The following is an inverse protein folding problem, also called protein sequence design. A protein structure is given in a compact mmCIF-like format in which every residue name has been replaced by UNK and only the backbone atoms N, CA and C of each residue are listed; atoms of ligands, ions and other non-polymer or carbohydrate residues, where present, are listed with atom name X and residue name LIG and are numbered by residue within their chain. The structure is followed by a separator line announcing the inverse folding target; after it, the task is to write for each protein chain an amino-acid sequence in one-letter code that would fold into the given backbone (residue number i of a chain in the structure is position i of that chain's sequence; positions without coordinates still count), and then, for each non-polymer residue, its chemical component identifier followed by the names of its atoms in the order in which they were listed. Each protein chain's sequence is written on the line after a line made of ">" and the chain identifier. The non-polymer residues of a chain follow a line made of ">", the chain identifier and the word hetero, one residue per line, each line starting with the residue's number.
data_IF_765396131670
#
_entry.id   IF_765396131670
#
_cell.length_a   1.000
_cell.length_b   1.000
_cell.length_c   1.000
_cell.angle_alpha   90.00
_cell.angle_beta   90.00
_cell.angle_gamma   90.00
#
_symmetry.space_group_name_H-M   'P 1'
#
loop_
_entity.id
_entity.type
_entity.pdbx_description
1 polymer ?
#
# COMPACT_ATOMS: atom_id res chain seq x y z
N UNK A 1 17.21 -8.93 -17.35
CA UNK A 1 17.26 -8.24 -15.84
C UNK A 1 16.34 -7.50 -15.38
N UNK A 2 15.54 -7.29 -16.22
CA UNK A 2 13.88 -6.66 -15.49
C UNK A 2 13.42 -7.33 -14.68
N UNK A 3 13.00 -8.51 -15.15
CA UNK A 3 12.31 -9.92 -13.83
C UNK A 3 12.61 -9.47 -12.77
N UNK A 4 13.97 -10.22 -12.87
CA UNK A 4 14.51 -10.40 -11.32
C UNK A 4 14.44 -9.01 -10.19
N UNK A 5 14.69 -7.61 -11.29
CA UNK A 5 14.91 -6.34 -10.59
C UNK A 5 13.37 -6.13 -9.64
N UNK A 6 12.52 -5.94 -10.64
CA UNK A 6 11.17 -6.02 -9.87
C UNK A 6 10.27 -6.70 -9.00
N UNK A 7 10.67 -8.18 -8.92
CA UNK A 7 10.82 -8.90 -8.13
C UNK A 7 11.30 -8.71 -6.62
N UNK A 8 12.40 -8.59 -6.81
CA UNK A 8 13.24 -7.96 -5.43
C UNK A 8 12.76 -6.77 -4.93
N UNK A 9 12.28 -5.52 -5.16
CA UNK A 9 11.71 -4.24 -5.03
C UNK A 9 10.51 -4.44 -4.31
N UNK A 10 9.66 -5.91 -4.84
CA UNK A 10 8.68 -6.27 -4.71
C UNK A 10 8.76 -6.84 -3.12
N UNK A 11 9.84 -8.06 -2.93
CA UNK A 11 9.99 -8.37 -2.02
C UNK A 11 10.44 -7.84 -0.78
N UNK A 12 11.43 -6.34 -1.01
CA UNK A 12 11.71 -5.29 -0.20
C UNK A 12 10.47 -4.57 0.47
N UNK A 13 9.81 -4.36 -0.66
CA UNK A 13 7.77 -3.84 0.09
C UNK A 13 7.16 -4.27 1.06
N UNK A 14 7.21 -5.79 0.81
CA UNK A 14 6.78 -6.45 1.65
C UNK A 14 7.04 -6.98 3.00
N UNK A 15 8.44 -6.67 2.69
CA UNK A 15 9.50 -6.73 4.09
C UNK A 15 8.83 -5.26 4.92
N UNK A 16 9.36 -4.58 4.33
CA UNK A 16 8.99 -2.98 4.98
C UNK A 16 7.32 -2.65 5.27
N UNK A 17 6.28 -3.29 4.85
CA UNK A 17 5.42 -3.17 4.93
C UNK A 17 5.05 -4.23 6.27
N UNK A 18 5.44 -5.29 6.38
CA UNK A 18 5.48 -5.87 7.72
C UNK A 18 5.59 -5.15 9.04
N UNK A 19 7.19 -4.80 8.50
CA UNK A 19 7.61 -4.02 9.60
C UNK A 19 7.33 -2.68 10.40
N UNK A 20 6.48 -1.93 9.21
CA UNK A 20 5.41 -0.84 9.28
C UNK A 20 4.58 -1.00 10.07
N UNK A 21 3.88 -2.49 10.00
CA UNK A 21 2.63 -3.55 10.48
C UNK A 21 3.22 -3.21 12.21
N UNK A 22 4.13 -3.91 12.56
CA UNK A 22 4.25 -4.02 13.93
C UNK A 22 4.93 -2.97 14.60
N UNK A 23 5.44 -1.79 13.86
CA UNK A 23 6.09 -0.57 14.43
C UNK A 23 4.47 0.37 14.53
N UNK A 24 4.53 0.14 13.73
CA UNK A 24 2.67 1.32 14.09
C UNK A 24 1.60 0.51 15.14
N UNK A 25 2.12 -0.98 15.37
CA UNK A 25 0.86 -1.55 16.23
C UNK A 25 1.16 -0.95 17.33
N UNK A 26 2.59 -1.08 17.83
CA UNK A 26 3.34 -0.81 19.35
C UNK A 26 3.05 0.52 19.46
N UNK A 27 3.39 1.40 18.42
CA UNK A 27 3.93 3.01 18.38
C UNK A 27 2.15 3.40 18.76
N UNK A 28 0.75 2.54 18.72
CA UNK A 28 -0.34 3.38 18.27
C UNK A 28 -1.30 3.07 19.87
N UNK A 29 -0.08 2.22 20.52
CA UNK A 29 -0.76 1.56 22.05
C UNK A 29 -1.44 2.51 22.70
N UNK A 30 -0.95 4.00 23.22
CA UNK A 30 -2.05 5.01 23.85
C UNK A 30 -2.52 6.01 23.25
N UNK A 31 -2.11 6.26 21.95
CA UNK A 31 -2.33 7.31 21.42
C UNK A 31 -3.26 7.12 19.98
N UNK A 32 -4.44 7.94 19.27
CA UNK A 32 -5.15 8.24 18.54
C UNK A 32 -4.79 7.59 16.79
N UNK A 33 -5.46 6.46 16.51
CA UNK A 33 -4.81 5.70 14.70
C UNK A 33 -4.61 7.25 14.13
N UNK A 34 -5.49 8.06 14.35
CA UNK A 34 -5.45 9.50 13.24
C UNK A 34 -3.84 10.06 13.43
N UNK A 35 -3.92 10.44 14.36
CA UNK A 35 -2.76 11.02 15.32
C UNK A 35 -2.04 10.41 14.89
N UNK A 36 -1.64 9.32 14.63
CA UNK A 36 -0.60 8.10 14.33
C UNK A 36 -0.38 8.13 13.21
N UNK A 37 -1.13 8.10 12.46
CA UNK A 37 -0.91 8.15 11.03
C UNK A 37 -0.78 9.59 10.75
N UNK A 38 -1.27 10.85 10.79
CA UNK A 38 -0.61 12.16 10.69
C UNK A 38 0.87 12.10 10.77
N UNK A 39 1.16 11.66 12.09
CA UNK A 39 2.60 11.53 12.34
C UNK A 39 3.55 10.78 11.38
N UNK A 40 3.18 9.32 11.17
CA UNK A 40 4.22 8.55 10.34
C UNK A 40 3.75 9.46 9.06
N UNK A 41 2.90 9.85 8.15
CA UNK A 41 2.60 10.38 6.96
C UNK A 41 3.68 11.49 6.56
N UNK A 42 4.16 12.24 7.86
CA UNK A 42 4.91 13.64 7.74
C UNK A 42 6.14 12.89 7.54
N UNK A 43 6.88 11.91 8.47
CA UNK A 43 7.66 11.15 8.00
C UNK A 43 8.15 10.82 6.80
N UNK A 44 7.45 9.80 5.98
CA UNK A 44 7.27 9.20 4.77
C UNK A 44 6.76 10.51 3.53
N UNK A 45 6.44 11.49 4.23
CA UNK A 45 6.44 12.56 3.20
C UNK A 45 7.85 13.48 2.93
N UNK A 46 8.32 13.50 4.18
CA UNK A 46 10.01 13.95 4.56
C UNK A 46 11.28 13.28 3.60
N UNK A 47 10.64 11.86 4.10
CA UNK A 47 11.63 11.27 3.70
C UNK A 47 11.49 10.88 2.07
N UNK A 48 10.65 10.84 1.44
CA UNK A 48 10.14 11.35 -0.50
C UNK A 48 10.66 12.62 -0.68
N UNK A 49 10.39 13.75 -0.32
CA UNK A 49 10.82 14.80 -0.68
C UNK A 49 12.54 14.47 -0.48
N UNK A 50 12.67 13.81 0.36
CA UNK A 50 14.74 14.01 0.67
C UNK A 50 14.91 13.17 -0.16
N UNK A 51 14.33 12.02 -0.86
CA UNK A 51 14.80 11.33 -1.96
C UNK A 51 14.86 11.98 -3.48
N UNK A 52 13.90 13.31 -3.66
CA UNK A 52 13.61 13.84 -4.38
C UNK A 52 14.28 15.06 -4.75
N UNK A 53 15.00 15.37 -3.82
CA UNK A 53 15.92 16.25 -3.90
C UNK A 53 17.63 15.80 -4.07
N UNK A 54 17.84 14.76 -3.28
CA UNK A 54 19.10 13.92 -3.27
C UNK A 54 19.10 13.54 -4.95
N UNK A 55 18.02 13.22 -5.65
CA UNK A 55 18.30 12.83 -7.30
C UNK A 55 17.84 13.89 -7.91
N UNK A 56 17.55 15.32 -7.41
CA UNK A 56 17.45 16.42 -8.50
C UNK A 56 16.69 16.22 -9.09
N UNK A 57 15.30 15.48 -9.27
CA UNK A 57 14.18 15.32 -9.53
C UNK A 57 12.65 16.67 -9.42
N UNK A 58 13.45 17.44 -8.57
CA UNK A 58 12.84 18.15 -8.41
C UNK A 58 11.94 19.55 -9.08
N UNK A 59 12.99 19.31 -10.24
CA UNK A 59 12.60 20.57 -11.43
C UNK A 59 11.46 19.50 -12.74
N UNK A 60 11.44 18.34 -12.30
CA UNK A 60 10.38 17.73 -13.45
C UNK A 60 8.46 18.45 -12.66
N UNK A 61 8.87 19.10 -11.81
CA UNK A 61 7.44 19.01 -11.29
C UNK A 61 6.98 20.13 -12.19
N UNK A 62 7.11 21.16 -13.06
CA UNK A 62 6.54 22.01 -13.52
C UNK A 62 6.22 21.03 -15.16
N UNK A 63 6.47 19.91 -15.50
CA UNK A 63 6.31 18.81 -16.97
C UNK A 63 5.19 17.96 -16.56
N UNK A 64 4.95 17.89 -15.22
CA UNK A 64 3.85 17.26 -14.86
C UNK A 64 2.59 17.39 -15.56
N UNK A 65 1.89 16.77 -16.66
CA UNK A 65 0.58 17.19 -17.09
C UNK A 65 -0.78 16.77 -15.98
N UNK A 66 -1.75 17.97 -16.32
CA UNK A 66 -2.87 18.06 -15.45
C UNK A 66 -3.47 16.57 -15.30
N UNK A 67 -4.01 15.77 -16.06
CA UNK A 67 -3.94 14.14 -16.22
C UNK A 67 -3.15 13.42 -15.01
N UNK A 68 -1.93 13.67 -15.21
CA UNK A 68 -1.28 13.08 -13.90
C UNK A 68 -1.57 13.75 -12.94
N UNK A 69 -1.28 14.89 -12.63
CA UNK A 69 -1.95 16.13 -11.53
C UNK A 69 -3.03 15.33 -10.99
N UNK A 70 -4.23 14.79 -11.66
CA UNK A 70 -5.70 14.42 -11.29
C UNK A 70 -5.23 12.91 -10.60
N UNK A 71 -4.39 12.45 -11.46
CA UNK A 71 -4.70 11.08 -11.03
C UNK A 71 -3.99 10.51 -9.74
N UNK A 72 -2.89 11.28 -9.72
CA UNK A 72 -2.15 11.71 -8.45
C UNK A 72 -2.42 11.96 -7.20
N UNK A 73 -3.33 13.20 -7.00
CA UNK A 73 -3.94 13.69 -6.40
C UNK A 73 -4.84 12.06 -5.81
N UNK A 74 -5.89 11.77 -6.80
CA UNK A 74 -6.79 10.75 -6.29
C UNK A 74 -6.06 9.78 -5.82
N UNK A 75 -4.86 9.28 -5.98
CA UNK A 75 -4.00 8.06 -5.54
C UNK A 75 -4.20 8.34 -4.32
N UNK A 76 -3.56 9.35 -4.04
CA UNK A 76 -3.16 10.01 -2.38
C UNK A 76 -4.30 10.18 -1.70
N UNK A 77 -5.45 10.52 -2.11
CA UNK A 77 -6.59 10.46 -1.01
C UNK A 77 -6.92 9.17 -1.25
N UNK A 78 -7.05 8.58 -1.60
CA UNK A 78 -7.30 6.94 -1.53
C UNK A 78 -5.97 6.07 -0.49
N UNK A 79 -5.30 6.74 -0.94
CA UNK A 79 -3.77 5.77 0.21
C UNK A 79 -4.46 6.48 1.38
N UNK A 80 -4.85 7.87 1.88
CA UNK A 80 -4.86 8.16 3.10
C UNK A 80 -6.23 7.53 3.72
N UNK A 81 -7.34 7.78 2.88
CA UNK A 81 -8.43 6.70 3.20
C UNK A 81 -8.28 5.36 3.71
N UNK A 82 -7.52 4.54 3.07
CA UNK A 82 -7.57 3.15 3.06
C UNK A 82 -6.17 3.27 4.08
N UNK A 83 -5.51 3.99 4.73
CA UNK A 83 -4.20 4.04 5.83
C UNK A 83 -4.79 4.43 7.02
N UNK A 84 -6.16 5.60 7.22
CA UNK A 84 -7.18 5.87 8.19
C UNK A 84 -7.66 4.32 8.39
N UNK A 85 -8.52 3.73 7.87
CA UNK A 85 -9.05 2.43 7.71
C UNK A 85 -8.23 1.68 8.60
N UNK A 86 -7.46 1.58 8.18
CA UNK A 86 -5.91 -0.07 8.05
C UNK A 86 -5.37 0.25 9.87
N UNK A 87 -4.87 2.01 10.16
CA UNK A 87 -4.44 1.70 11.29
C UNK A 87 -5.53 1.95 12.43
N UNK A 88 -6.36 2.34 11.64
CA UNK A 88 -8.21 1.96 13.01
C UNK A 88 -8.02 0.63 13.46
N UNK A 89 -8.40 0.13 12.32
CA UNK A 89 -8.16 -1.81 12.70
C UNK A 89 -7.11 -2.44 13.64
N UNK A 90 -5.67 -1.60 12.91
CA UNK A 90 -4.94 -2.48 13.62
C UNK A 90 -4.74 -1.83 15.05
N UNK A 91 -5.53 -0.89 15.11
CA UNK A 91 -5.41 -0.42 16.99
C UNK A 91 -5.89 -1.22 17.73
N UNK A 92 -7.17 -1.79 17.04
CA UNK A 92 -8.51 -2.27 17.82
C UNK A 92 -8.69 -4.04 17.70
N UNK A 93 -7.66 -4.27 16.86
CA UNK A 93 -7.58 -5.75 16.38
C UNK A 93 -5.99 -6.54 16.43
N UNK A 94 -5.72 -7.74 16.06
CA UNK A 94 -4.64 -8.43 16.09
C UNK A 94 -4.18 -8.12 14.52
N UNK A 95 -2.96 -7.88 14.32
CA UNK A 95 -2.18 -7.58 13.20
C UNK A 95 -1.82 -8.76 12.61
N UNK A 96 -2.15 -10.20 13.26
CA UNK A 96 -2.15 -11.35 12.13
C UNK A 96 -3.01 -11.85 11.91
N UNK A 97 -4.34 -11.05 11.87
CA UNK A 97 -5.25 -10.93 11.05
C UNK A 97 -5.75 -9.94 10.56
N UNK A 98 -5.55 -8.90 10.75
CA UNK A 98 -5.70 -7.17 9.96
C UNK A 98 -4.93 -7.41 8.84
N UNK A 99 -3.05 -7.61 9.39
CA UNK A 99 -2.72 -7.69 7.71
C UNK A 99 -3.03 -8.51 6.36
N UNK A 100 -3.43 -9.83 7.12
CA UNK A 100 -3.75 -10.52 5.57
C UNK A 100 -4.79 -10.10 4.99
N UNK A 101 -5.90 -9.57 5.70
CA UNK A 101 -7.04 -9.21 5.43
C UNK A 101 -6.86 -7.85 4.40
N UNK A 102 -6.14 -7.16 4.85
CA UNK A 102 -5.74 -5.79 3.86
C UNK A 102 -5.04 -6.32 2.51
N UNK A 103 -4.91 -7.58 2.77
CA UNK A 103 -3.89 -7.95 1.46
C UNK A 103 -5.36 -8.47 0.76
N UNK A 104 -6.36 -9.06 0.80
CA UNK A 104 -7.84 -8.46 0.07
C UNK A 104 -7.54 -7.95 -0.92
N UNK A 105 -7.02 -6.16 -0.90
CA UNK A 105 -6.77 -5.37 -1.83
C UNK A 105 -5.87 -5.71 -3.39
N UNK A 106 -5.19 -6.82 -3.40
CA UNK A 106 -4.52 -7.36 -4.20
C UNK A 106 -5.32 -8.24 -4.85
N UNK A 107 -6.52 -8.86 -4.77
CA UNK A 107 -7.48 -9.39 -5.47
C UNK A 107 -8.26 -8.37 -6.04
N UNK A 108 -8.84 -7.30 -5.14
CA UNK A 108 -9.49 -5.97 -6.06
C UNK A 108 -8.56 -5.42 -6.66
N UNK A 109 -7.65 -5.11 -6.53
CA UNK A 109 -6.38 -4.49 -7.82
C UNK A 109 -6.16 -5.82 -8.80
N UNK A 110 -6.23 -7.06 -8.79
CA UNK A 110 -6.53 -7.96 -10.45
C UNK A 110 -7.43 -7.90 -11.11
N UNK A 111 -8.83 -7.90 -10.45
CA UNK A 111 -9.98 -7.33 -11.31
C UNK A 111 -9.98 -5.70 -11.69
N UNK A 112 -9.46 -4.63 -11.17
CA UNK A 112 -9.91 -3.10 -11.79
C UNK A 112 -8.31 -3.05 -12.66
N UNK A 113 -7.52 -3.97 -12.56
CA UNK A 113 -6.12 -3.68 -13.70
C UNK A 113 -6.75 -4.78 -15.20
N UNK A 114 -7.45 -5.59 -14.78
CA UNK A 114 -8.13 -6.17 -15.50
C UNK A 114 -9.02 -5.35 -16.25
N UNK A 115 -10.00 -4.97 -15.76
CA UNK A 115 -11.04 -3.80 -16.21
C UNK A 115 -10.72 -2.60 -16.37
N UNK A 116 -9.90 -1.68 -15.63
CA UNK A 116 -9.54 -0.46 -16.23
C UNK A 116 -8.15 -0.59 -17.22
N UNK A 117 -7.32 -1.14 -16.88
CA UNK A 117 -6.13 -1.19 -17.53
C UNK A 117 -5.57 -2.07 -18.91
N UNK A 118 -6.87 -2.83 -19.07
CA UNK A 118 -7.22 -4.06 -19.78
C UNK A 118 -6.29 -4.79 -19.60
N UNK A 119 -5.47 -4.95 -18.65
CA UNK A 119 -4.64 -6.20 -18.51
C UNK A 119 -5.16 -7.79 -18.52
N UNK A 120 -4.16 -8.45 -19.19
CA UNK A 120 -4.49 -10.21 -19.08
C UNK A 120 -4.95 -10.82 -18.38
N UNK A 121 -5.88 -11.50 -18.58
CA UNK A 121 -5.87 -12.33 -16.85
C UNK A 121 -5.71 -13.71 -17.71
N UNK A 122 -4.63 -14.17 -16.69
CA UNK A 122 -3.64 -15.34 -16.96
C UNK A 122 -4.46 -16.49 -15.63
N UNK A 123 -4.65 -17.79 -16.10
CA UNK A 123 -4.85 -18.52 -15.39
C UNK A 123 -4.33 -18.53 -14.03
N UNK A 124 -2.90 -18.39 -14.06
CA UNK A 124 -2.09 -18.45 -12.72
C UNK A 124 -2.19 -17.32 -11.63
N UNK A 125 -2.53 -15.81 -12.44
CA UNK A 125 -3.33 -14.78 -11.72
C UNK A 125 -4.51 -15.40 -10.91
N UNK A 126 -5.55 -15.93 -11.67
CA UNK A 126 -6.35 -16.12 -11.15
C UNK A 126 -6.73 -17.21 -9.63
N UNK A 127 -5.65 -18.22 -10.05
CA UNK A 127 -5.38 -19.32 -9.02
C UNK A 127 -5.00 -18.62 -7.85
N UNK A 128 -3.87 -17.84 -7.78
CA UNK A 128 -2.96 -17.04 -7.03
C UNK A 128 -3.86 -16.17 -6.37
N UNK A 129 -5.06 -15.07 -7.35
CA UNK A 129 -6.45 -14.85 -6.52
C UNK A 129 -6.89 -15.37 -5.41
N UNK A 130 -7.76 -16.47 -6.14
CA UNK A 130 -8.11 -17.91 -4.92
C UNK A 130 -7.47 -17.92 -3.82
N UNK A 131 -6.07 -18.53 -3.86
CA UNK A 131 -5.39 -18.67 -2.72
C UNK A 131 -5.77 -17.68 -1.55
N UNK A 132 -5.30 -16.37 -2.11
CA UNK A 132 -5.36 -15.20 -0.96
C UNK A 132 -6.58 -15.24 -0.89
N UNK A 133 -7.81 -15.03 -1.39
CA UNK A 133 -9.05 -15.68 -0.87
C UNK A 133 -9.59 -16.08 0.06
N UNK A 134 -9.09 -17.60 -0.12
CA UNK A 134 -9.49 -18.58 0.55
C UNK A 134 -8.64 -18.40 1.88
N UNK A 135 -7.20 -18.17 1.59
CA UNK A 135 -6.37 -17.29 2.98
C UNK A 135 -7.03 -16.87 3.85
N UNK A 136 -7.47 -15.42 3.04
CA UNK A 136 -8.22 -14.21 3.84
C UNK A 136 -9.18 -14.53 4.33
N UNK A 137 -10.26 -15.86 4.07
CA UNK A 137 -11.34 -15.87 4.52
C UNK A 137 -10.92 -16.94 5.94
N UNK A 138 -9.92 -18.10 5.92
CA UNK A 138 -9.43 -18.62 6.23
C UNK A 138 -9.59 -17.63 7.91
N UNK A 139 -8.84 -16.73 8.28
CA UNK A 139 -8.08 -16.26 9.18
C UNK A 139 -9.15 -15.26 10.09
N UNK A 140 -10.58 -15.20 9.02
CA UNK A 140 -11.21 -14.13 9.44
C UNK A 140 -12.44 -15.41 10.40
N UNK A 141 -12.48 -16.07 10.08
CA UNK A 141 -13.01 -17.15 11.04
C UNK A 141 -12.03 -17.95 11.93
#
# INVERSE_FOLDING_TARGET
>A
MGFVMWVVFALLSALFAALTSIFAKIGMEDINSNLATAIRTVVVLIMAWGIVFMTGKHNQIVDITTKSWTYLVLSGLATGLSWMCYFYALQIGEASKIVPIDKFSVVITMVLAFVVLGETVTIKTVIGGAFITLGTFVLIW
#
